data_IF_092686909636
#
_entry.id   IF_092686909636
#
_cell.length_a   1.000
_cell.length_b   1.000
_cell.length_c   1.000
_cell.angle_alpha   90.00
_cell.angle_beta   90.00
_cell.angle_gamma   90.00
#
_symmetry.space_group_name_H-M   'P 1'
#
loop_
_entity.id
_entity.type
_entity.pdbx_description
1 polymer ?
#
# COMPACT_ATOMS: atom_id res chain seq x y z
N UNK A 1 22.35 -4.39 1.83
CA UNK A 1 21.55 -3.01 1.30
C UNK A 1 20.00 -3.69 1.41
N UNK A 2 19.23 -2.62 2.05
CA UNK A 2 18.00 -2.67 2.40
C UNK A 2 17.06 -2.40 0.88
N UNK A 3 16.14 -4.19 0.49
CA UNK A 3 15.21 -3.46 -0.99
C UNK A 3 14.19 -2.91 -0.51
N UNK A 4 13.71 -1.98 -1.92
CA UNK A 4 12.29 -0.86 -1.39
C UNK A 4 12.00 -1.61 -2.99
N UNK A 5 10.81 -2.38 -2.43
CA UNK A 5 9.66 -2.79 -3.44
C UNK A 5 8.68 -1.96 -3.38
N UNK A 6 7.77 -1.45 -4.87
CA UNK A 6 6.54 -1.06 -4.73
C UNK A 6 5.65 -2.14 -5.24
N UNK A 7 4.37 -2.03 -5.07
CA UNK A 7 3.41 -2.78 -6.18
C UNK A 7 2.45 -1.41 -6.46
N UNK A 8 1.64 -1.48 -7.31
CA UNK A 8 0.34 -0.61 -8.01
C UNK A 8 -0.24 -2.02 -9.22
N UNK A 9 -1.38 -1.10 -9.29
CA UNK A 9 -2.46 -1.53 -10.10
C UNK A 9 -1.65 -0.86 -12.22
N UNK A 10 -1.72 -1.97 -12.98
CA UNK A 10 -1.09 -1.52 -14.40
C UNK A 10 -2.49 -0.77 -14.92
N UNK A 11 -2.35 0.41 -15.46
CA UNK A 11 -3.41 0.99 -16.58
C UNK A 11 -4.26 0.13 -17.53
N UNK A 12 -3.14 -0.98 -17.95
CA UNK A 12 -4.12 -1.84 -19.16
C UNK A 12 -4.92 -2.95 -18.74
N UNK A 13 -4.58 -3.47 -17.89
CA UNK A 13 -5.27 -4.74 -17.67
C UNK A 13 -5.65 -5.03 -15.79
N UNK A 14 -5.85 -3.79 -15.37
CA UNK A 14 -6.19 -3.66 -13.59
C UNK A 14 -5.21 -4.60 -12.42
N UNK A 15 -4.31 -5.30 -13.27
CA UNK A 15 -3.18 -6.55 -12.24
C UNK A 15 -2.62 -5.78 -11.56
N UNK A 16 -1.90 -6.27 -10.50
CA UNK A 16 -1.34 -5.85 -9.21
C UNK A 16 0.27 -6.23 -10.00
N UNK A 17 1.02 -5.31 -9.82
CA UNK A 17 2.33 -5.71 -10.68
C UNK A 17 3.28 -5.13 -9.31
N UNK A 18 4.68 -6.14 -8.91
CA UNK A 18 5.28 -5.40 -8.15
C UNK A 18 6.49 -5.46 -9.01
N UNK A 19 7.48 -4.45 -8.02
CA UNK A 19 8.69 -3.96 -8.47
C UNK A 19 9.40 -2.89 -7.88
N UNK A 20 10.26 -2.31 -8.80
CA UNK A 20 11.22 -0.62 -8.82
C UNK A 20 9.92 -0.07 -9.05
N UNK A 21 9.10 1.34 -8.37
CA UNK A 21 8.62 2.24 -9.26
C UNK A 21 9.84 3.27 -9.30
N UNK A 22 9.35 4.14 -10.50
CA UNK A 22 9.79 5.45 -10.92
C UNK A 22 8.47 6.27 -11.37
N UNK A 23 9.12 7.17 -10.80
CA UNK A 23 8.33 8.71 -11.25
C UNK A 23 9.23 9.84 -11.94
N UNK A 24 9.07 9.94 -12.96
CA UNK A 24 9.01 10.65 -13.93
C UNK A 24 8.18 11.89 -14.55
N UNK A 25 8.63 12.70 -15.46
CA UNK A 25 8.47 13.25 -16.51
C UNK A 25 8.63 13.57 -17.65
N UNK A 26 7.44 13.45 -18.77
CA UNK A 26 7.66 13.41 -20.56
C UNK A 26 8.41 14.10 -20.31
N UNK A 27 8.44 15.37 -20.42
CA UNK A 27 9.20 16.93 -20.72
C UNK A 27 9.31 17.59 -19.66
N UNK A 28 10.50 18.30 -19.54
CA UNK A 28 10.81 19.43 -18.96
C UNK A 28 10.98 20.76 -19.61
N UNK A 29 9.92 21.62 -19.09
CA UNK A 29 9.82 22.79 -19.46
C UNK A 29 10.77 23.77 -18.84
N UNK A 30 11.37 24.78 -19.22
CA UNK A 30 12.79 25.33 -18.71
C UNK A 30 12.11 26.51 -18.53
N UNK A 31 10.99 27.26 -19.60
CA UNK A 31 10.49 28.17 -19.54
C UNK A 31 9.44 28.30 -18.73
N UNK A 32 8.78 27.09 -17.99
CA UNK A 32 7.23 27.31 -17.62
C UNK A 32 6.87 25.98 -16.72
N UNK A 33 7.47 26.19 -15.53
CA UNK A 33 7.93 25.41 -14.23
C UNK A 33 6.19 24.77 -13.40
N UNK A 34 5.85 25.40 -14.30
CA UNK A 34 4.26 24.79 -13.46
C UNK A 34 3.47 23.74 -14.16
N UNK A 35 3.86 23.85 -15.53
CA UNK A 35 3.65 22.79 -16.77
C UNK A 35 4.36 20.96 -16.04
N UNK A 36 5.57 21.36 -15.34
CA UNK A 36 6.52 19.89 -14.99
C UNK A 36 5.69 19.72 -13.94
N UNK A 37 4.84 20.04 -12.86
CA UNK A 37 4.06 19.67 -12.45
C UNK A 37 2.55 18.88 -12.55
N UNK A 38 1.93 19.58 -13.89
CA UNK A 38 0.98 18.80 -14.34
C UNK A 38 0.91 17.47 -14.51
N UNK A 39 -0.70 16.52 -13.86
CA UNK A 39 -0.89 15.13 -14.36
C UNK A 39 -0.86 14.67 -16.00
N UNK A 40 -0.66 15.46 -16.63
CA UNK A 40 -0.15 14.82 -18.07
C UNK A 40 0.93 14.42 -18.28
N UNK A 41 1.92 15.29 -17.49
CA UNK A 41 3.16 15.03 -17.66
C UNK A 41 3.96 14.72 -16.55
N UNK A 42 3.48 13.33 -15.91
CA UNK A 42 3.40 12.96 -14.80
C UNK A 42 3.47 10.98 -15.38
N UNK A 43 4.92 10.49 -15.18
CA UNK A 43 5.08 9.02 -15.45
C UNK A 43 5.03 8.25 -14.37
N UNK A 44 4.05 7.29 -14.28
CA UNK A 44 4.21 6.36 -13.08
C UNK A 44 4.56 4.98 -13.76
N UNK A 45 5.42 4.22 -13.37
CA UNK A 45 5.91 3.18 -13.72
C UNK A 45 6.50 2.18 -12.53
N UNK A 46 6.23 0.72 -12.55
CA UNK A 46 7.15 -0.46 -12.66
C UNK A 46 8.04 -0.89 -13.06
N UNK A 47 9.06 -0.93 -12.59
CA UNK A 47 10.15 -1.78 -13.49
C UNK A 47 10.15 -3.11 -12.69
N UNK A 48 10.06 -3.98 -13.46
CA UNK A 48 10.25 -5.76 -13.07
C UNK A 48 10.80 -6.53 -14.19
N UNK A 49 11.14 -7.84 -13.49
CA UNK A 49 11.94 -9.08 -13.91
C UNK A 49 10.99 -9.83 -14.58
N UNK A 50 10.93 -10.03 -15.70
CA UNK A 50 10.28 -11.27 -16.39
C UNK A 50 11.69 -12.45 -16.78
N UNK A 51 11.12 -13.87 -16.27
CA UNK A 51 11.88 -14.69 -16.94
C UNK A 51 11.83 -15.25 -18.15
N UNK A 52 12.63 -15.27 -19.01
CA UNK A 52 12.38 -15.19 -20.25
C UNK A 52 12.75 -17.22 -20.50
N UNK A 53 13.77 -18.08 -20.31
CA UNK A 53 14.45 -19.27 -20.23
C UNK A 53 14.99 -19.48 -19.12
N UNK A 54 15.20 -21.13 -19.05
CA UNK A 54 16.09 -21.30 -18.43
C UNK A 54 17.65 -21.28 -18.89
N UNK A 55 18.56 -20.16 -18.43
CA UNK A 55 20.01 -20.28 -18.58
C UNK A 55 20.07 -18.74 -19.47
N UNK A 56 18.77 -18.17 -19.41
CA UNK A 56 19.16 -16.83 -20.41
C UNK A 56 18.93 -15.86 -19.29
N UNK A 57 19.46 -14.30 -19.54
CA UNK A 57 18.87 -12.85 -19.02
C UNK A 57 17.86 -13.27 -18.88
N UNK A 58 16.88 -12.58 -17.48
CA UNK A 58 15.89 -12.11 -17.28
C UNK A 58 15.66 -10.90 -18.19
N UNK A 59 14.33 -10.39 -19.00
CA UNK A 59 14.01 -8.98 -19.53
C UNK A 59 13.33 -8.24 -18.11
N UNK A 60 14.17 -7.48 -18.77
CA UNK A 60 13.66 -6.08 -17.69
C UNK A 60 12.52 -5.35 -18.54
N UNK A 61 10.92 -5.60 -17.91
CA UNK A 61 9.73 -5.15 -18.72
C UNK A 61 9.62 -3.61 -17.66
N UNK A 62 8.73 -2.70 -17.80
CA UNK A 62 7.98 -1.40 -17.42
C UNK A 62 6.65 -1.35 -17.73
N UNK A 63 5.82 -1.53 -16.17
CA UNK A 63 4.17 -1.15 -16.81
C UNK A 63 4.01 -0.18 -16.27
N UNK A 64 3.07 0.70 -16.88
CA UNK A 64 2.39 2.04 -16.40
C UNK A 64 1.15 1.55 -15.76
N UNK A 65 1.42 2.50 -14.27
CA UNK A 65 0.80 1.99 -13.68
C UNK A 65 -0.21 3.18 -12.75
N UNK A 66 -1.36 3.19 -11.97
CA UNK A 66 -2.49 4.00 -11.67
C UNK A 66 -1.68 4.63 -10.23
N UNK A 67 -1.34 5.89 -10.51
CA UNK A 67 -0.56 6.31 -9.21
C UNK A 67 -0.79 6.23 -7.84
N UNK A 68 -2.54 6.39 -7.84
CA UNK A 68 -3.58 5.98 -6.52
C UNK A 68 -3.37 5.14 -5.94
N UNK A 69 -3.18 4.04 -6.49
CA UNK A 69 -2.72 2.34 -5.89
C UNK A 69 -1.71 2.26 -5.71
N UNK A 70 -0.46 2.99 -5.78
CA UNK A 70 1.19 2.63 -5.50
C UNK A 70 1.37 2.28 -3.95
N UNK A 71 1.74 1.11 -3.40
CA UNK A 71 2.56 0.99 -2.21
C UNK A 71 3.24 0.74 -2.08
N UNK A 72 3.94 1.10 -1.27
CA UNK A 72 5.63 0.28 -1.22
C UNK A 72 5.72 -0.61 0.14
N UNK A 73 6.72 -1.75 0.01
CA UNK A 73 6.45 -2.84 0.64
C UNK A 73 7.05 -2.11 2.01
N UNK A 74 6.76 -2.65 3.06
CA UNK A 74 7.00 -2.30 4.45
C UNK A 74 8.64 -3.04 4.96
N UNK A 75 8.87 -4.34 4.32
CA UNK A 75 10.00 -4.94 4.98
C UNK A 75 9.51 -6.07 5.75
N UNK A 76 8.05 -6.58 6.13
CA UNK A 76 7.82 -6.88 6.32
C UNK A 76 7.09 -8.49 5.63
N UNK A 77 7.20 -9.60 6.47
CA UNK A 77 5.93 -10.60 5.86
C UNK A 77 4.77 -11.17 6.52
N UNK A 78 3.38 -11.36 5.70
CA UNK A 78 2.56 -11.68 6.78
C UNK A 78 2.96 -13.65 7.34
N UNK A 79 2.66 -13.80 8.23
CA UNK A 79 2.32 -15.29 9.30
C UNK A 79 2.34 -16.45 7.54
N UNK A 80 1.94 -16.81 6.69
CA UNK A 80 2.26 -17.10 5.14
C UNK A 80 2.99 -16.72 4.64
N UNK A 81 4.25 -16.00 5.01
CA UNK A 81 4.96 -15.24 3.50
C UNK A 81 4.63 -14.41 2.52
N UNK A 82 3.91 -13.72 2.88
CA UNK A 82 2.91 -12.57 2.23
C UNK A 82 3.65 -11.67 2.28
N UNK A 83 4.24 -10.72 1.05
CA UNK A 83 4.91 -9.59 1.32
C UNK A 83 3.70 -8.53 2.02
N UNK A 84 3.91 -7.37 3.07
CA UNK A 84 3.09 -6.77 3.46
C UNK A 84 3.55 -5.48 3.21
N UNK A 85 2.18 -4.92 2.17
CA UNK A 85 2.42 -3.13 1.40
C UNK A 85 1.43 -2.57 1.95
N UNK A 86 2.08 -1.15 1.88
CA UNK A 86 1.05 0.43 1.74
C UNK A 86 -0.36 0.08 1.22
N UNK A 87 -1.34 0.33 2.21
CA UNK A 87 -2.81 0.08 1.71
C UNK A 87 -3.28 -1.62 1.78
N UNK A 88 -2.66 -2.65 2.40
CA UNK A 88 -2.83 -3.85 2.97
C UNK A 88 -4.01 -3.58 3.75
N UNK A 89 -4.72 -4.38 4.29
CA UNK A 89 -5.93 -5.14 4.93
C UNK A 89 -5.28 -6.34 6.54
N UNK A 90 -4.71 -5.96 7.33
CA UNK A 90 -4.17 -7.07 8.23
C UNK A 90 -5.46 -7.92 9.36
N UNK A 91 -5.56 -8.76 9.19
CA UNK A 91 -6.06 -9.73 10.03
C UNK A 91 -5.55 -9.84 11.55
N UNK A 92 -5.61 -9.02 12.63
CA UNK A 92 -4.92 -9.76 13.71
C UNK A 92 -6.50 -10.38 14.72
N UNK A 93 -6.49 -11.33 14.98
CA UNK A 93 -7.58 -11.71 15.71
C UNK A 93 -9.30 -11.60 15.40
N UNK A 94 -10.18 -10.59 15.90
CA UNK A 94 -10.90 -10.23 15.33
C UNK A 94 -10.75 -8.59 14.79
N UNK A 95 -9.55 -8.03 14.68
CA UNK A 95 -9.35 -6.63 14.25
C UNK A 95 -9.05 -6.83 13.24
N UNK A 96 -9.31 -5.89 12.19
CA UNK A 96 -8.85 -5.20 10.91
C UNK A 96 -8.23 -4.18 11.18
N UNK A 97 -6.95 -3.70 10.32
CA UNK A 97 -5.65 -2.77 10.32
C UNK A 97 -5.80 -2.43 8.85
N UNK A 98 -6.14 -1.24 8.54
CA UNK A 98 -5.00 -1.02 7.31
C UNK A 98 -3.71 -0.17 7.66
N UNK A 99 -2.66 -0.69 6.48
CA UNK A 99 -0.99 -0.56 6.65
C UNK A 99 -0.96 0.52 6.08
N UNK A 100 -0.42 1.86 6.91
CA UNK A 100 -0.13 3.17 6.10
C UNK A 100 1.50 3.55 6.80
N UNK A 101 1.57 4.69 6.00
CA UNK A 101 3.32 5.24 6.10
C UNK A 101 2.53 6.30 7.34
N UNK A 102 3.09 7.18 8.45
CA UNK A 102 2.78 8.07 9.22
C UNK A 102 4.05 8.51 8.98
N UNK A 103 4.13 9.81 8.28
CA UNK A 103 5.18 10.84 8.10
C UNK A 103 5.84 11.86 9.03
N UNK A 104 4.86 12.04 10.10
CA UNK A 104 5.32 12.34 11.65
C UNK A 104 6.23 11.60 12.04
N UNK A 105 6.10 10.20 12.41
CA UNK A 105 6.87 9.45 12.96
C UNK A 105 7.92 8.53 12.39
N UNK A 106 7.67 9.47 11.22
CA UNK A 106 8.47 7.94 10.04
C UNK A 106 8.65 6.74 10.10
N UNK A 107 7.35 6.28 10.11
CA UNK A 107 7.16 4.64 10.33
C UNK A 107 5.98 4.14 9.62
N UNK A 108 6.30 2.68 9.76
CA UNK A 108 5.03 2.20 9.34
C UNK A 108 4.13 1.79 10.69
N UNK A 109 2.80 2.36 9.65
CA UNK A 109 1.80 1.93 11.08
C UNK A 109 0.50 1.06 10.41
N UNK A 110 0.17 0.24 11.46
CA UNK A 110 -1.40 -0.48 11.35
C UNK A 110 -2.63 0.57 11.90
N UNK A 111 -3.69 0.73 11.43
CA UNK A 111 -4.99 1.19 12.18
C UNK A 111 -5.83 0.77 12.30
N UNK A 112 -6.54 0.70 13.17
CA UNK A 112 -7.80 -0.21 13.53
C UNK A 112 -9.08 1.22 13.30
N UNK A 113 -9.94 0.54 12.37
CA UNK A 113 -11.39 1.44 12.65
C UNK A 113 -12.05 1.19 13.86
N UNK A 114 -11.79 2.28 14.80
CA UNK A 114 -12.74 2.69 15.79
C UNK A 114 -13.78 3.61 15.65
N UNK A 115 -15.39 3.40 16.10
CA UNK A 115 -15.93 3.77 16.34
C UNK A 115 -16.36 4.61 17.39
N UNK A 116 -15.90 5.88 18.05
CA UNK A 116 -16.15 6.64 18.92
C UNK A 116 -17.61 7.13 18.70
N UNK A 117 -18.17 7.03 20.03
CA UNK A 117 -19.40 7.76 20.22
C UNK A 117 -19.16 9.26 20.77
N UNK A 118 -19.37 9.75 19.82
CA UNK A 118 -19.34 11.28 19.91
C UNK A 118 -20.75 11.76 20.51
N UNK A 119 -20.64 12.30 22.11
CA UNK A 119 -21.63 13.13 22.53
C UNK A 119 -22.71 13.77 22.43
N UNK A 120 -22.42 14.02 21.21
CA UNK A 120 -22.99 15.01 20.22
C UNK A 120 -23.44 15.02 18.97
N UNK A 121 -24.68 13.90 18.32
CA UNK A 121 -25.16 13.99 17.57
C UNK A 121 -24.14 13.74 15.90
N UNK A 122 -23.15 12.56 16.28
CA UNK A 122 -22.16 12.06 15.53
C UNK A 122 -21.38 11.04 15.64
N UNK A 123 -21.15 9.61 14.54
CA UNK A 123 -20.24 8.94 15.01
C UNK A 123 -18.69 9.45 14.11
N UNK A 124 -18.14 9.44 14.92
CA UNK A 124 -16.96 10.35 14.89
C UNK A 124 -15.65 8.60 14.80
N UNK A 125 -15.36 8.48 13.52
CA UNK A 125 -14.53 7.60 13.49
C UNK A 125 -13.39 7.44 13.94
N UNK A 126 -12.75 7.20 14.44
CA UNK A 126 -11.38 7.76 15.20
C UNK A 126 -10.42 6.04 14.84
N UNK A 127 -9.20 6.76 13.91
CA UNK A 127 -8.43 5.76 13.71
C UNK A 127 -7.28 5.40 15.36
N UNK A 128 -6.73 4.45 15.86
CA UNK A 128 -6.09 3.88 17.04
C UNK A 128 -4.91 3.50 16.22
N UNK A 129 -4.04 4.17 16.23
CA UNK A 129 -2.38 4.57 15.39
C UNK A 129 -1.59 2.83 16.56
N UNK A 130 -2.06 1.77 15.76
CA UNK A 130 -0.68 0.61 16.44
C UNK A 130 1.13 0.68 15.50
N UNK A 131 1.57 1.16 16.12
CA UNK A 131 3.02 1.67 15.94
C UNK A 131 3.43 0.16 15.01
N UNK A 132 3.79 -0.47 13.93
CA UNK A 132 4.58 -1.18 13.42
C UNK A 132 5.63 -1.93 14.23
N UNK A 133 6.73 -0.65 15.48
CA UNK A 133 7.26 -1.06 16.08
C UNK A 133 6.82 -2.71 17.28
N UNK A 134 5.36 -3.02 17.26
CA UNK A 134 4.75 -3.23 17.73
C UNK A 134 4.59 -4.58 17.27
N UNK A 135 4.34 -4.56 15.60
CA UNK A 135 4.09 -5.47 14.89
C UNK A 135 5.53 -6.20 14.76
N UNK A 136 6.45 -5.52 15.17
CA UNK A 136 7.53 -6.35 15.24
C UNK A 136 8.13 -7.13 16.56
N UNK A 137 7.45 -6.53 17.78
CA UNK A 137 7.62 -7.23 18.89
C UNK A 137 6.64 -8.10 19.37
N UNK A 138 5.69 -8.31 18.09
CA UNK A 138 4.61 -10.10 18.29
C UNK A 138 4.99 -10.89 16.74
N UNK A 139 6.66 -11.19 16.93
CA UNK A 139 7.18 -12.45 15.92
C UNK A 139 6.54 -13.29 17.10
N UNK A 140 5.90 -14.31 16.87
CA UNK A 140 5.77 -15.77 17.58
C UNK A 140 7.55 -15.87 17.98
N UNK A 141 7.53 -17.03 18.59
CA UNK A 141 8.88 -17.37 19.16
C UNK A 141 9.53 -17.92 17.51
N UNK A 142 8.94 -18.51 16.87
CA UNK A 142 8.99 -19.11 15.30
C UNK A 142 9.53 -18.14 14.24
N UNK A 143 9.71 -16.52 14.69
CA UNK A 143 9.89 -15.58 13.54
C UNK A 143 8.73 -15.08 12.68
N UNK A 144 7.55 -15.78 13.19
CA UNK A 144 6.33 -15.27 12.05
C UNK A 144 5.32 -14.42 12.96
N UNK A 145 4.93 -13.13 12.31
CA UNK A 145 4.03 -11.85 12.29
C UNK A 145 2.71 -12.59 12.53
N UNK A 146 1.89 -12.50 13.38
CA UNK A 146 0.69 -12.89 13.69
C UNK A 146 -0.32 -12.44 13.26
N UNK A 147 0.02 -11.89 11.96
CA UNK A 147 -0.93 -10.81 10.67
C UNK A 147 -1.07 -11.58 10.04
N UNK A 148 -2.02 -11.73 9.00
CA UNK A 148 -2.34 -11.96 7.55
C UNK A 148 -3.02 -11.19 7.13
N UNK A 149 -2.22 -10.77 5.50
CA UNK A 149 -3.33 -10.40 4.56
C UNK A 149 -4.19 -10.78 3.84
N UNK A 150 -5.48 -10.08 4.20
CA UNK A 150 -6.80 -10.36 3.88
C UNK A 150 -7.40 -9.71 2.77
N UNK A 151 -6.67 -8.67 2.40
CA UNK A 151 -6.94 -7.56 1.04
C UNK A 151 -6.15 -6.78 1.23
N UNK A 152 -6.59 -5.29 0.52
CA UNK A 152 -6.06 -4.10 0.72
C UNK A 152 -7.61 -3.21 0.40
N UNK A 153 -7.03 -2.10 0.60
CA UNK A 153 -8.12 -0.78 0.68
C UNK A 153 -9.19 -0.28 -0.66
N UNK A 154 -8.18 -1.17 -1.89
CA UNK A 154 -8.61 -0.94 -3.66
C UNK A 154 -9.53 -1.82 -3.60
N UNK A 155 -8.86 -3.33 -3.47
CA UNK A 155 -10.10 -4.40 -4.21
C UNK A 155 -11.04 -4.49 -3.08
N UNK A 156 -10.99 -4.54 -1.79
CA UNK A 156 -11.61 -5.01 -0.51
C UNK A 156 -12.16 -3.80 0.58
N UNK A 157 -12.67 -2.80 -0.30
CA UNK A 157 -13.30 -1.43 0.41
C UNK A 157 -14.17 -2.06 1.70
N UNK A 158 -14.69 -3.01 1.27
CA UNK A 158 -16.00 -3.56 2.01
C UNK A 158 -15.60 -3.83 3.56
N UNK A 159 -14.17 -4.62 3.38
CA UNK A 159 -13.39 -4.92 4.51
C UNK A 159 -13.73 -3.51 6.34
N UNK A 160 -13.83 -2.32 5.56
CA UNK A 160 -13.52 -1.90 6.25
C UNK A 160 -15.33 -1.11 6.79
N UNK A 161 -16.17 -1.43 5.80
CA UNK A 161 -17.36 -0.56 5.82
C UNK A 161 -18.83 -1.60 6.85
N UNK A 162 -19.07 -0.67 7.14
CA UNK A 162 -20.35 -1.48 8.05
C UNK A 162 -21.69 -2.03 7.55
N UNK A 163 -21.84 -3.02 7.77
CA UNK A 163 -23.54 -3.38 7.31
C UNK A 163 -24.15 -2.11 7.22
N UNK A 164 -24.72 -1.59 5.98
CA UNK A 164 -25.59 -0.23 5.60
C UNK A 164 -25.00 0.98 5.37
N UNK A 165 -23.64 1.08 5.14
CA UNK A 165 -22.99 2.06 4.46
C UNK A 165 -22.64 2.33 2.74
N UNK A 166 -23.05 3.39 2.52
CA UNK A 166 -23.14 3.51 0.98
C UNK A 166 -22.02 4.48 0.46
N UNK A 167 -20.93 5.24 1.74
CA UNK A 167 -20.16 6.40 0.89
C UNK A 167 -18.90 5.88 0.74
N UNK A 168 -18.04 6.20 -0.12
CA UNK A 168 -16.46 6.10 0.03
C UNK A 168 -16.18 6.74 0.50
N UNK A 169 -15.37 6.30 1.33
CA UNK A 169 -14.31 6.76 2.61
C UNK A 169 -12.98 7.63 1.80
N UNK A 170 -13.45 9.10 2.08
CA UNK A 170 -11.58 9.72 1.65
C UNK A 170 -10.90 9.49 2.74
N UNK A 171 -9.66 9.01 1.72
CA UNK A 171 -8.40 8.47 2.86
C UNK A 171 -7.17 9.49 2.69
#
# INVERSE_FOLDING_TARGET
>A
MREVLFRAKRLGDGRWQEGYYIHLHHTTYCCDPDKNDGEDNQIHRIVYEEMTDWSLPNNHRMADVDPDTVGQWTGLCDKNGKRIYEGDILSYGRKKLLVWWNDESFQWQAKERQEATCTFDGVCVVWDNLDFGWLGAEYAYDGSVGYEVIGNRWDNPELFKKDGESEAFEF
#
